data_IF_720720795924
#
_entry.id   IF_720720795924
#
_cell.length_a   1.000
_cell.length_b   1.000
_cell.length_c   1.000
_cell.angle_alpha   90.00
_cell.angle_beta   90.00
_cell.angle_gamma   90.00
#
_symmetry.space_group_name_H-M   'P 1'
#
loop_
_entity.id
_entity.type
_entity.pdbx_description
1 polymer ?
#
# COMPACT_ATOMS: atom_id res chain seq x y z
N UNK A 1 18.69 -2.19 -8.68
CA UNK A 1 17.49 -1.75 -9.05
C UNK A 1 16.39 -2.14 -8.09
N UNK A 2 15.81 -1.61 -7.04
CA UNK A 2 15.13 -1.47 -5.92
C UNK A 2 13.50 -2.26 -6.63
N UNK A 3 13.35 -1.69 -7.54
CA UNK A 3 11.96 -1.59 -7.88
C UNK A 3 12.27 -1.64 -9.77
N UNK A 4 11.37 -2.74 -10.25
CA UNK A 4 11.31 -2.39 -12.30
C UNK A 4 10.10 -2.65 -12.23
N UNK A 5 9.61 -2.54 -13.37
CA UNK A 5 8.76 -2.67 -14.42
C UNK A 5 8.89 -3.09 -16.00
N UNK A 6 8.18 -3.62 -15.78
CA UNK A 6 8.15 -4.47 -17.41
C UNK A 6 6.66 -4.70 -18.03
N UNK A 7 6.43 -4.09 -19.11
CA UNK A 7 5.29 -3.95 -19.78
C UNK A 7 5.39 -4.12 -21.27
N UNK A 8 4.68 -4.90 -21.66
CA UNK A 8 4.39 -5.80 -23.09
C UNK A 8 3.48 -4.70 -23.51
N UNK A 9 3.93 -4.19 -24.78
CA UNK A 9 2.47 -3.52 -25.61
C UNK A 9 2.38 -3.91 -27.01
N UNK A 10 1.34 -3.90 -27.43
CA UNK A 10 1.08 -4.81 -28.70
C UNK A 10 1.55 -3.71 -29.78
N UNK A 11 2.19 -4.00 -30.71
CA UNK A 11 3.09 -3.08 -31.60
C UNK A 11 3.49 -3.81 -33.21
N UNK A 12 3.11 -3.16 -34.35
CA UNK A 12 3.98 -4.09 -35.36
C UNK A 12 5.35 -3.64 -35.20
N UNK A 13 6.11 -4.67 -35.46
CA UNK A 13 7.46 -4.87 -35.59
C UNK A 13 7.76 -4.88 -37.09
N UNK A 14 8.67 -3.72 -37.32
CA UNK A 14 9.68 -3.66 -38.85
C UNK A 14 10.85 -4.31 -38.73
N UNK A 15 11.88 -3.86 -37.64
CA UNK A 15 12.96 -4.45 -37.14
C UNK A 15 13.28 -4.20 -35.71
N UNK A 16 13.57 -5.21 -35.35
CA UNK A 16 14.13 -5.56 -33.12
C UNK A 16 15.46 -4.57 -33.58
N UNK A 17 15.09 -3.88 -32.25
CA UNK A 17 16.08 -2.70 -31.57
C UNK A 17 15.98 -2.64 -30.47
N UNK A 18 16.93 -1.96 -29.76
CA UNK A 18 16.71 -1.86 -28.12
C UNK A 18 17.77 -0.64 -27.79
N UNK A 19 17.20 0.00 -27.14
CA UNK A 19 17.69 1.45 -26.73
C UNK A 19 17.28 2.02 -24.74
N UNK A 20 18.29 2.77 -24.07
CA UNK A 20 17.74 3.54 -23.10
C UNK A 20 17.72 4.58 -22.94
N UNK A 21 16.04 4.92 -22.84
CA UNK A 21 15.92 6.60 -22.63
C UNK A 21 15.79 7.07 -21.43
N UNK A 22 15.90 8.40 -21.03
CA UNK A 22 15.62 8.95 -19.50
C UNK A 22 14.11 8.79 -19.12
N UNK A 23 13.74 8.17 -18.62
CA UNK A 23 12.03 7.64 -18.56
C UNK A 23 11.30 8.71 -18.41
N UNK A 24 11.72 9.43 -17.57
CA UNK A 24 10.77 10.56 -16.97
C UNK A 24 10.45 11.67 -18.05
N UNK A 25 11.66 11.91 -18.68
CA UNK A 25 11.44 12.41 -20.69
C UNK A 25 10.39 12.12 -21.24
N UNK A 26 10.98 10.63 -21.25
CA UNK A 26 10.06 9.71 -22.28
C UNK A 26 8.75 9.63 -21.51
N UNK A 27 8.30 9.83 -20.14
CA UNK A 27 6.90 9.24 -19.98
C UNK A 27 6.38 11.22 -20.42
N UNK A 28 7.10 12.19 -19.63
CA UNK A 28 6.43 13.19 -19.96
C UNK A 28 6.18 13.58 -21.75
N UNK A 29 7.10 13.38 -22.65
CA UNK A 29 7.21 13.65 -23.81
C UNK A 29 5.27 12.74 -24.44
N UNK A 30 5.45 11.23 -24.49
CA UNK A 30 4.37 10.19 -24.51
C UNK A 30 3.05 11.32 -23.81
N UNK A 31 2.70 11.33 -22.47
CA UNK A 31 1.67 12.65 -22.21
C UNK A 31 1.18 13.01 -22.95
N UNK A 32 2.26 13.94 -23.67
CA UNK A 32 1.72 14.89 -24.52
C UNK A 32 1.38 14.51 -25.96
N UNK A 33 1.04 13.57 -26.27
CA UNK A 33 0.78 13.19 -27.61
C UNK A 33 -0.39 13.04 -27.96
N UNK A 34 -0.87 13.01 -29.13
CA UNK A 34 -2.55 13.34 -29.31
C UNK A 34 -3.04 11.35 -29.46
N UNK A 35 -3.90 11.00 -29.24
CA UNK A 35 -4.59 9.88 -29.50
C UNK A 35 -3.90 9.41 -30.79
N UNK A 36 -3.51 8.20 -31.21
CA UNK A 36 -3.02 7.81 -32.53
C UNK A 36 -2.08 7.07 -32.46
N UNK A 37 -1.42 6.57 -33.91
CA UNK A 37 -0.35 5.47 -33.75
C UNK A 37 0.79 6.57 -33.51
N UNK A 38 2.03 5.83 -32.78
CA UNK A 38 3.26 6.32 -32.57
C UNK A 38 4.03 5.22 -33.39
N UNK A 39 5.00 5.64 -34.24
CA UNK A 39 6.42 4.92 -34.28
C UNK A 39 7.22 5.13 -34.04
N UNK A 40 8.41 4.32 -33.62
CA UNK A 40 9.20 4.47 -32.35
C UNK A 40 10.44 3.59 -33.39
N UNK A 41 11.29 4.58 -33.81
CA UNK A 41 12.75 4.07 -34.31
C UNK A 41 14.31 4.37 -34.03
N UNK A 42 14.92 3.62 -33.72
CA UNK A 42 16.44 3.66 -33.47
C UNK A 42 17.53 4.06 -34.06
N UNK A 43 18.52 4.87 -34.14
CA UNK A 43 19.29 4.94 -34.85
C UNK A 43 20.77 5.47 -33.73
N UNK A 44 21.45 4.58 -34.08
CA UNK A 44 22.59 4.64 -33.36
C UNK A 44 21.92 4.74 -31.33
N UNK A 45 22.60 5.96 -30.76
CA UNK A 45 22.12 6.34 -29.62
C UNK A 45 20.79 7.02 -29.70
N UNK A 46 19.76 7.29 -30.30
CA UNK A 46 18.76 8.28 -30.66
C UNK A 46 17.75 7.48 -31.15
N UNK A 47 17.02 7.92 -29.79
CA UNK A 47 15.19 7.43 -30.00
C UNK A 47 14.51 8.05 -30.89
N UNK A 48 14.07 7.89 -32.47
CA UNK A 48 13.00 9.23 -32.73
C UNK A 48 11.77 8.65 -32.44
N UNK A 49 10.66 9.29 -32.32
CA UNK A 49 9.38 9.39 -32.02
C UNK A 49 8.77 10.30 -32.93
N UNK A 50 7.73 9.42 -33.49
CA UNK A 50 7.29 10.14 -34.83
C UNK A 50 5.31 10.18 -34.37
N UNK A 51 5.05 10.93 -34.39
CA UNK A 51 3.27 10.64 -34.12
C UNK A 51 2.87 11.75 -34.80
N UNK A 52 1.73 11.75 -35.90
CA UNK A 52 1.15 12.35 -36.44
C UNK A 52 1.60 13.16 -37.79
N UNK A 53 1.72 14.95 -37.08
CA UNK A 53 3.38 15.87 -37.70
C UNK A 53 4.21 16.22 -36.64
N UNK A 54 4.37 15.60 -35.73
CA UNK A 54 5.58 15.89 -34.92
C UNK A 54 6.56 14.40 -34.70
N UNK A 55 7.91 15.35 -35.00
CA UNK A 55 8.67 14.24 -34.74
C UNK A 55 9.89 14.56 -33.55
N UNK A 56 9.87 14.15 -32.79
CA UNK A 56 10.93 14.20 -31.91
C UNK A 56 12.22 13.35 -31.75
N UNK A 57 13.49 14.36 -31.48
CA UNK A 57 14.87 12.93 -31.02
C UNK A 57 15.03 12.97 -29.68
N UNK A 58 15.14 11.94 -29.14
CA UNK A 58 16.25 11.71 -27.69
C UNK A 58 17.44 10.83 -27.61
N UNK A 59 18.19 11.20 -27.26
CA UNK A 59 19.72 11.16 -26.53
C UNK A 59 19.22 9.79 -25.75
N UNK A 60 20.16 8.94 -25.90
CA UNK A 60 19.72 7.36 -25.25
C UNK A 60 21.05 6.82 -24.75
N UNK A 61 20.96 5.88 -24.16
CA UNK A 61 22.47 5.15 -23.71
C UNK A 61 22.21 3.43 -25.12
N UNK A 62 23.24 2.51 -25.03
CA UNK A 62 23.21 1.62 -25.06
C UNK A 62 22.03 0.44 -24.21
N UNK A 63 21.40 -0.39 -24.87
CA UNK A 63 20.90 -1.20 -24.08
C UNK A 63 21.69 -2.15 -23.01
N UNK A 64 22.53 -2.47 -23.38
CA UNK A 64 23.84 -3.41 -22.66
C UNK A 64 24.23 -2.74 -21.30
N UNK A 65 24.01 -1.18 -21.32
CA UNK A 65 24.32 -0.56 -20.23
C UNK A 65 23.22 -0.76 -19.22
N UNK A 66 21.90 -1.23 -19.51
CA UNK A 66 20.75 -1.57 -18.40
C UNK A 66 21.00 -3.00 -17.59
N UNK A 67 21.33 -2.81 -16.34
CA UNK A 67 20.98 -3.98 -15.26
C UNK A 67 20.19 -5.18 -15.79
N UNK A 68 20.99 -6.22 -15.88
CA UNK A 68 19.73 -7.33 -16.14
C UNK A 68 18.22 -7.47 -15.22
N UNK A 69 16.63 -7.53 -16.07
CA UNK A 69 16.29 -7.52 -15.00
C UNK A 69 15.58 -8.66 -15.10
N UNK A 70 15.22 -9.59 -13.75
CA UNK A 70 15.22 -11.18 -13.41
C UNK A 70 13.84 -11.12 -14.24
N UNK A 71 13.27 -12.49 -14.49
CA UNK A 71 12.61 -13.28 -15.26
C UNK A 71 11.56 -13.97 -14.42
N UNK A 72 10.93 -14.01 -13.89
CA UNK A 72 9.72 -14.90 -13.31
C UNK A 72 9.78 -16.08 -13.38
N UNK A 73 10.11 -16.89 -12.62
CA UNK A 73 10.45 -18.33 -12.73
C UNK A 73 9.63 -19.27 -12.48
N UNK A 74 8.31 -19.45 -12.75
CA UNK A 74 7.04 -20.51 -12.55
C UNK A 74 5.83 -20.13 -12.18
N UNK A 75 5.20 -20.81 -11.82
CA UNK A 75 3.61 -20.40 -10.95
C UNK A 75 3.48 -20.05 -9.89
N UNK A 76 3.39 -18.83 -9.82
CA UNK A 76 3.26 -17.96 -8.89
C UNK A 76 1.82 -18.54 -7.99
N UNK A 77 1.17 -17.59 -6.82
CA UNK A 77 0.20 -17.69 -6.41
C UNK A 77 -0.75 -16.40 -7.16
N UNK A 78 -1.85 -16.89 -6.88
CA UNK A 78 -2.96 -16.02 -7.29
C UNK A 78 -3.97 -15.11 -6.54
N UNK A 79 -4.29 -13.93 -6.01
CA UNK A 79 -5.36 -13.03 -5.71
C UNK A 79 -5.68 -12.34 -6.66
N UNK A 80 -7.04 -12.23 -6.19
CA UNK A 80 -7.68 -10.94 -6.65
C UNK A 80 -7.30 -9.62 -6.76
N UNK A 81 -7.20 -8.91 -7.68
CA UNK A 81 -6.39 -7.54 -7.43
C UNK A 81 -7.06 -6.99 -6.69
N UNK A 82 -8.97 -6.69 -7.21
CA UNK A 82 -9.66 -5.92 -6.02
C UNK A 82 -9.44 -5.96 -4.64
N UNK A 83 -9.43 -6.99 -3.77
CA UNK A 83 -8.58 -7.39 -2.35
C UNK A 83 -7.89 -7.32 -2.24
N UNK A 84 -6.18 -7.63 -3.27
CA UNK A 84 -4.76 -7.27 -2.58
C UNK A 84 -4.75 -5.85 -2.61
N UNK A 85 -5.49 -4.68 -3.17
CA UNK A 85 -5.41 -3.75 -3.07
C UNK A 85 -6.17 -3.17 -2.19
N UNK A 86 -6.94 -3.03 -1.85
CA UNK A 86 -8.37 -3.51 -0.33
C UNK A 86 -7.09 -3.21 1.13
N UNK A 87 -6.78 -4.53 1.11
CA UNK A 87 -6.19 -5.02 2.20
C UNK A 87 -4.84 -4.53 2.24
N UNK A 88 -4.34 -4.37 1.37
CA UNK A 88 -2.68 -4.04 1.22
C UNK A 88 -3.03 -2.49 1.68
N UNK A 89 -3.94 -1.79 1.22
CA UNK A 89 -3.93 -0.23 1.54
C UNK A 89 -4.40 -0.12 3.04
N UNK A 90 -5.19 -0.77 3.50
CA UNK A 90 -5.48 -0.70 5.27
C UNK A 90 -4.35 -1.20 6.00
N UNK A 91 -3.54 -1.74 5.92
CA UNK A 91 -2.64 -2.26 6.51
C UNK A 91 -1.06 -1.46 6.59
N UNK A 92 -1.12 -1.14 5.02
CA UNK A 92 0.09 -0.43 4.82
C UNK A 92 0.44 1.08 5.61
N UNK A 93 -0.91 1.65 6.04
CA UNK A 93 -0.97 2.83 6.90
C UNK A 93 -0.21 2.77 7.71
N UNK A 94 -0.17 1.46 8.40
CA UNK A 94 0.76 1.34 9.86
C UNK A 94 2.20 1.37 9.63
N UNK A 95 2.53 0.98 8.29
CA UNK A 95 4.23 0.56 8.62
C UNK A 95 5.08 2.04 8.65
N UNK A 96 6.27 1.73 9.30
CA UNK A 96 7.27 3.11 9.49
C UNK A 96 7.61 4.14 8.40
N UNK A 97 7.71 5.39 8.25
CA UNK A 97 8.32 6.00 7.75
C UNK A 97 9.59 6.96 7.79
N UNK A 98 10.00 6.51 8.91
CA UNK A 98 11.42 6.92 8.86
C UNK A 98 12.33 5.92 8.85
N UNK A 99 13.67 5.80 8.17
CA UNK A 99 14.14 5.00 7.53
C UNK A 99 15.40 4.71 8.88
N UNK A 100 14.72 4.49 10.22
CA UNK A 100 15.27 4.10 11.73
C UNK A 100 15.63 2.39 11.39
N UNK A 101 14.45 1.80 11.12
CA UNK A 101 13.97 0.30 10.97
C UNK A 101 13.51 -0.32 9.79
N UNK A 102 14.25 -0.60 8.92
CA UNK A 102 14.18 -0.86 7.61
C UNK A 102 13.03 -2.21 7.58
N UNK A 103 12.39 -3.41 8.51
CA UNK A 103 11.82 -3.83 8.37
C UNK A 103 10.65 -3.53 8.35
N UNK A 104 10.41 -2.46 9.57
CA UNK A 104 9.40 -1.37 9.44
C UNK A 104 8.80 -0.57 8.48
N UNK A 105 9.39 -0.53 7.32
CA UNK A 105 8.72 0.05 6.21
C UNK A 105 8.52 -0.65 5.33
N UNK A 106 8.23 -2.23 5.62
CA UNK A 106 7.55 -2.82 4.94
C UNK A 106 5.86 -3.59 4.94
N UNK A 107 5.51 -4.71 4.80
CA UNK A 107 4.28 -5.66 5.13
C UNK A 107 5.23 -6.43 4.97
N UNK A 108 4.77 -7.20 6.28
CA UNK A 108 5.18 -8.76 6.31
C UNK A 108 4.02 -9.48 5.72
N UNK A 109 4.30 -10.54 5.12
CA UNK A 109 3.60 -11.52 3.97
C UNK A 109 3.87 -12.68 5.04
N UNK A 110 2.86 -13.47 5.82
CA UNK A 110 3.02 -15.10 6.15
C UNK A 110 2.06 -15.81 5.41
N UNK A 111 3.09 -16.59 4.71
CA UNK A 111 1.77 -17.71 3.94
C UNK A 111 1.80 -19.35 4.68
N UNK A 112 0.06 -19.01 4.94
CA UNK A 112 0.10 -20.79 5.58
C UNK A 112 -0.97 -21.49 5.22
N UNK A 113 -0.44 -22.19 4.11
CA UNK A 113 -1.23 -22.78 2.65
C UNK A 113 -1.91 -22.05 2.08
N UNK A 114 -3.78 -21.98 1.91
CA UNK A 114 -4.22 -21.18 1.58
C UNK A 114 -4.83 -19.80 1.95
N UNK A 115 -3.89 -19.52 3.15
CA UNK A 115 -3.78 -18.26 3.84
C UNK A 115 -2.63 -17.41 3.78
N UNK A 116 -2.79 -16.53 3.65
CA UNK A 116 -1.97 -15.11 3.60
C UNK A 116 -2.54 -14.59 4.80
N UNK A 117 -1.62 -14.09 5.87
CA UNK A 117 -1.67 -12.88 6.51
C UNK A 117 -0.65 -11.82 6.05
N UNK A 118 -1.07 -10.33 6.64
CA UNK A 118 -0.43 -9.55 6.16
C UNK A 118 -0.43 -8.38 7.52
N UNK A 119 1.01 -7.99 7.56
CA UNK A 119 0.68 -7.15 8.81
C UNK A 119 2.16 -5.77 8.78
N UNK A 120 1.59 -4.69 9.05
CA UNK A 120 2.62 -4.01 9.37
C UNK A 120 2.53 -2.87 10.79
N UNK A 121 3.67 -2.43 11.10
CA UNK A 121 3.86 -1.67 12.42
C UNK A 121 4.79 -0.78 12.35
N UNK A 122 4.88 0.46 12.65
CA UNK A 122 5.77 1.39 13.12
C UNK A 122 6.20 1.67 14.87
N UNK A 123 5.73 0.78 15.04
CA UNK A 123 6.00 0.37 16.67
C UNK A 123 5.06 1.04 17.78
N UNK A 124 4.31 1.94 17.14
CA UNK A 124 3.29 2.63 18.09
C UNK A 124 1.80 1.89 17.59
N UNK A 125 1.24 1.62 17.01
CA UNK A 125 0.10 1.49 15.93
C UNK A 125 0.77 -0.13 15.00
N UNK A 126 -0.31 -0.75 14.64
CA UNK A 126 0.06 -2.30 14.02
C UNK A 126 -1.07 -1.95 12.88
N UNK A 127 -1.35 -2.32 11.74
CA UNK A 127 -2.23 -2.91 11.04
C UNK A 127 -2.25 -4.83 10.35
N UNK A 128 -3.28 -4.93 10.21
CA UNK A 128 -3.13 -6.54 10.35
C UNK A 128 -4.51 -7.21 9.19
N UNK A 129 -4.12 -7.75 8.09
CA UNK A 129 -5.53 -8.33 7.16
C UNK A 129 -4.88 -9.78 7.37
N UNK A 130 -5.60 -10.81 6.48
CA UNK A 130 -5.65 -11.80 5.88
C UNK A 130 -6.27 -12.20 4.26
N UNK A 131 -5.90 -13.15 3.37
CA UNK A 131 -6.08 -13.51 2.68
C UNK A 131 -6.70 -14.95 2.45
N UNK A 132 -7.58 -15.24 2.62
CA UNK A 132 -8.35 -16.65 2.67
C UNK A 132 -8.07 -17.67 1.64
N UNK A 133 -7.96 -17.51 0.66
CA UNK A 133 -8.57 -18.29 -0.43
C UNK A 133 -7.62 -18.20 -1.62
N UNK A 134 -5.90 -17.83 -1.61
CA UNK A 134 -5.38 -18.05 -2.36
C UNK A 134 -5.04 -19.00 -3.50
N UNK A 135 -4.98 -18.89 -4.12
CA UNK A 135 -4.65 -19.94 -5.19
C UNK A 135 -2.98 -20.19 -5.58
N UNK A 136 -2.83 -21.56 -6.48
CA UNK A 136 -1.57 -21.67 -6.88
C UNK A 136 -0.69 -22.13 -5.55
N UNK A 137 -0.44 -21.74 -4.03
CA UNK A 137 0.17 -22.69 -3.23
C UNK A 137 0.30 -23.62 -3.39
N UNK A 138 1.70 -24.05 -3.74
CA UNK A 138 2.26 -25.56 -3.40
C UNK A 138 2.91 -26.09 -2.19
N UNK A 139 3.27 -25.19 -1.64
CA UNK A 139 4.06 -25.14 -0.42
C UNK A 139 3.22 -25.51 0.88
N UNK A 140 3.14 -26.54 1.98
CA UNK A 140 2.66 -26.55 3.12
C UNK A 140 3.45 -26.04 4.43
N UNK A 141 4.19 -25.43 3.95
CA UNK A 141 5.41 -24.60 5.28
C UNK A 141 4.80 -23.51 5.20
N UNK A 142 5.20 -22.97 6.58
CA UNK A 142 4.68 -21.24 6.54
C UNK A 142 5.86 -20.76 6.00
N UNK A 143 5.78 -19.67 4.93
CA UNK A 143 6.44 -18.66 4.49
C UNK A 143 6.69 -17.14 4.81
N UNK A 144 7.37 -16.97 5.36
CA UNK A 144 7.51 -14.98 5.71
C UNK A 144 8.61 -14.02 4.37
N UNK A 145 7.43 -13.45 4.18
CA UNK A 145 8.47 -11.93 3.35
C UNK A 145 8.07 -10.67 3.82
N UNK A 146 8.99 -10.08 4.01
CA UNK A 146 8.57 -8.25 3.91
C UNK A 146 8.69 -7.48 2.72
N UNK A 147 7.79 -7.54 2.14
CA UNK A 147 7.33 -6.48 0.98
C UNK A 147 7.55 -5.19 1.37
N UNK A 148 8.32 -4.45 0.53
CA UNK A 148 8.49 -2.59 0.85
C UNK A 148 7.40 -2.12 0.39
N UNK A 149 6.97 -1.02 1.21
CA UNK A 149 5.41 -0.28 1.04
C UNK A 149 5.86 0.34 -0.23
N UNK A 150 6.87 1.08 -0.34
CA UNK A 150 7.38 1.51 -1.56
C UNK A 150 6.92 0.86 -2.77
N UNK A 151 7.25 -0.41 -3.12
CA UNK A 151 6.49 -0.99 -3.88
C UNK A 151 5.83 -1.15 -4.38
N UNK A 152 4.73 -1.71 -2.78
CA UNK A 152 3.40 -1.83 -2.56
C UNK A 152 2.31 -0.84 -3.27
N UNK A 153 3.28 0.50 -2.99
CA UNK A 153 2.38 1.86 -3.26
C UNK A 153 2.45 1.92 -4.71
N UNK A 154 3.53 1.40 -5.60
CA UNK A 154 3.90 1.90 -6.85
C UNK A 154 2.83 0.55 -7.61
N UNK A 155 3.13 -0.89 -7.32
CA UNK A 155 2.22 -1.48 -7.84
C UNK A 155 0.62 -1.27 -7.75
N UNK A 156 0.08 -0.76 -6.81
CA UNK A 156 -1.16 -0.66 -6.32
C UNK A 156 -1.55 0.56 -7.42
N UNK A 157 -0.66 1.52 -7.78
CA UNK A 157 -1.49 2.83 -8.35
C UNK A 157 -1.12 1.89 -9.69
N UNK A 158 -0.56 0.94 -10.62
CA UNK A 158 -0.21 -0.09 -11.80
C UNK A 158 -1.49 -0.29 -11.93
N UNK A 159 -2.56 -1.08 -10.59
CA UNK A 159 -2.97 -1.92 -10.81
C UNK A 159 -4.29 -1.36 -11.93
N UNK A 160 -5.26 -2.12 -12.64
CA UNK A 160 -6.50 -2.17 -13.01
C UNK A 160 -7.33 -1.83 -11.83
N UNK A 161 -8.59 -1.06 -12.20
CA UNK A 161 -9.60 -0.70 -11.56
C UNK A 161 -10.61 -2.01 -10.62
N UNK A 162 -10.88 -3.17 -11.87
CA UNK A 162 -11.51 -4.38 -11.81
C UNK A 162 -11.29 -5.51 -12.29
N UNK A 163 -11.32 -6.71 -12.10
CA UNK A 163 -11.69 -8.08 -12.98
C UNK A 163 -10.21 -8.73 -13.11
N UNK A 164 -9.06 -8.17 -12.12
CA UNK A 164 -7.95 -9.08 -12.76
C UNK A 164 -7.33 -9.81 -11.50
N UNK A 165 -6.57 -10.80 -11.65
CA UNK A 165 -5.79 -11.36 -10.49
C UNK A 165 -4.56 -10.90 -11.06
N UNK A 166 -3.95 -10.46 -9.90
CA UNK A 166 -2.38 -10.54 -9.55
C UNK A 166 -1.80 -11.97 -9.41
N UNK A 167 -0.71 -12.41 -10.38
CA UNK A 167 0.53 -13.31 -10.05
C UNK A 167 1.54 -13.22 -9.07
N UNK A 168 1.32 -13.54 -7.79
CA UNK A 168 2.71 -13.14 -6.88
C UNK A 168 3.89 -14.16 -7.35
N UNK A 169 5.05 -13.81 -7.40
CA UNK A 169 6.11 -15.27 -7.37
C UNK A 169 7.38 -14.53 -6.49
N UNK A 170 7.67 -15.30 -6.01
CA UNK A 170 9.08 -15.25 -4.73
C UNK A 170 10.41 -16.08 -5.36
N UNK A 171 11.21 -14.96 -5.82
CA UNK A 171 12.70 -15.66 -6.21
C UNK A 171 13.42 -15.44 -4.46
N UNK A 172 13.48 -17.09 -3.96
CA UNK A 172 14.59 -16.81 -3.09
C UNK A 172 16.01 -16.56 -2.78
N UNK A 173 16.30 -16.97 -3.92
CA UNK A 173 17.96 -16.96 -4.11
C UNK A 173 18.32 -15.27 -4.60
N UNK A 174 17.50 -14.70 -4.86
CA UNK A 174 17.23 -13.41 -5.15
C UNK A 174 17.04 -12.61 -4.38
N UNK A 175 16.30 -13.22 -3.46
CA UNK A 175 15.59 -12.40 -2.36
C UNK A 175 14.97 -11.42 -2.90
N UNK A 176 14.16 -11.83 -4.30
CA UNK A 176 12.81 -10.45 -4.72
C UNK A 176 11.50 -11.30 -4.85
N UNK A 177 10.39 -10.40 -5.34
CA UNK A 177 9.28 -11.13 -5.34
C UNK A 177 8.68 -10.18 -7.08
N UNK A 178 7.94 -10.82 -7.43
CA UNK A 178 7.87 -10.50 -8.98
C UNK A 178 5.80 -10.33 -9.15
N UNK A 179 5.14 -9.59 -9.20
CA UNK A 179 3.98 -9.61 -9.21
C UNK A 179 3.79 -9.23 -10.95
N UNK A 180 2.53 -9.94 -11.11
CA UNK A 180 2.04 -10.23 -12.63
C UNK A 180 0.51 -9.96 -12.89
N UNK A 181 0.17 -8.71 -13.42
CA UNK A 181 -1.09 -8.25 -13.84
C UNK A 181 -1.35 -8.10 -15.31
N UNK A 182 -2.07 -9.09 -16.05
CA UNK A 182 -2.17 -8.91 -17.37
C UNK A 182 -0.51 -8.50 -18.30
N UNK A 183 -0.06 -7.67 -18.96
CA UNK A 183 0.92 -7.25 -19.72
C UNK A 183 2.11 -6.54 -18.76
N UNK A 184 1.52 -6.64 -17.90
CA UNK A 184 2.39 -5.16 -16.79
C UNK A 184 3.25 -6.96 -15.75
N UNK A 185 4.55 -6.69 -15.68
CA UNK A 185 5.55 -7.45 -14.16
C UNK A 185 6.20 -5.87 -13.85
N UNK A 186 5.82 -6.44 -12.28
CA UNK A 186 6.80 -5.76 -11.21
C UNK A 186 7.82 -6.83 -10.53
N UNK A 187 9.23 -6.25 -10.28
CA UNK A 187 9.73 -6.78 -9.50
C UNK A 187 10.21 -5.64 -8.69
N UNK A 188 10.36 -6.60 -7.50
CA UNK A 188 11.15 -5.83 -6.30
C UNK A 188 11.62 -6.66 -5.33
N UNK A 189 12.75 -5.91 -4.55
CA UNK A 189 13.56 -6.83 -3.26
C UNK A 189 12.90 -7.22 -2.30
N UNK A 190 13.14 -7.70 -1.90
CA UNK A 190 12.45 -8.14 -0.47
C UNK A 190 13.18 -7.39 0.66
N UNK A 191 12.57 -6.80 1.85
CA UNK A 191 13.35 -6.63 2.81
C UNK A 191 14.18 -7.78 3.87
N UNK A 192 15.12 -7.33 4.05
CA UNK A 192 16.02 -8.76 4.95
C UNK A 192 15.63 -8.23 6.23
N UNK A 193 15.41 -9.31 7.47
CA UNK A 193 15.70 -9.39 8.49
C UNK A 193 14.14 -10.02 9.11
N UNK A 194 14.67 -9.91 10.87
CA UNK A 194 13.25 -10.29 11.31
C UNK A 194 12.47 -9.51 11.71
N UNK A 195 10.70 -9.32 10.97
CA UNK A 195 9.58 -8.78 11.80
C UNK A 195 9.19 -8.74 13.37
N UNK A 196 9.18 -7.93 13.85
CA UNK A 196 8.77 -8.05 15.53
C UNK A 196 7.16 -9.28 15.56
N UNK A 197 7.06 -10.06 16.61
CA UNK A 197 5.93 -11.09 16.96
C UNK A 197 4.65 -10.09 16.69
N UNK A 198 4.05 -10.09 15.90
CA UNK A 198 2.64 -9.05 16.42
C UNK A 198 1.52 -9.72 16.95
N UNK A 199 1.22 -11.22 16.60
CA UNK A 199 0.48 -12.13 16.70
C UNK A 199 0.33 -11.76 18.46
N UNK A 200 1.62 -11.75 19.18
CA UNK A 200 1.53 -11.42 20.58
C UNK A 200 0.66 -10.32 20.62
N UNK A 201 0.34 -9.21 20.49
CA UNK A 201 0.21 -7.84 21.07
C UNK A 201 -1.65 -7.64 20.25
N UNK A 202 -1.73 -8.77 20.06
CA UNK A 202 -2.99 -8.52 19.44
C UNK A 202 -4.24 -9.03 20.75
N UNK A 203 -4.94 -8.18 21.43
CA UNK A 203 -5.62 -8.50 22.73
C UNK A 203 -6.89 -9.88 22.13
N UNK A 204 -7.11 -10.57 23.16
CA UNK A 204 -7.97 -11.64 22.68
C UNK A 204 -9.78 -11.66 23.50
N UNK A 205 -9.42 -10.24 23.67
CA UNK A 205 -10.61 -10.30 24.86
C UNK A 205 -10.79 -8.64 24.75
N UNK A 206 -11.70 -8.28 25.20
CA UNK A 206 -12.66 -6.73 25.40
C UNK A 206 -13.70 -6.16 26.90
N UNK A 207 -13.22 -5.52 27.30
CA UNK A 207 -14.20 -4.99 28.54
C UNK A 207 -15.13 -3.99 28.03
N UNK A 208 -15.29 -3.01 26.75
CA UNK A 208 -15.50 -1.78 25.98
C UNK A 208 -15.33 -2.69 24.58
N UNK A 209 -16.42 -2.78 24.02
CA UNK A 209 -16.92 -2.58 22.73
C UNK A 209 -17.80 -1.30 22.40
N UNK A 210 -17.21 -0.51 21.19
CA UNK A 210 -18.27 0.05 20.50
C UNK A 210 -18.01 0.41 18.97
N UNK A 211 -19.31 0.37 18.47
CA UNK A 211 -19.56 0.39 16.89
C UNK A 211 -19.78 1.90 16.37
N UNK A 212 -19.13 2.54 15.62
CA UNK A 212 -19.38 4.06 14.97
C UNK A 212 -19.47 3.70 13.59
N UNK A 213 -20.51 4.80 13.39
CA UNK A 213 -20.36 5.51 11.78
C UNK A 213 -18.91 5.59 11.34
N UNK A 214 -18.56 5.18 10.31
CA UNK A 214 -17.10 5.63 9.83
C UNK A 214 -16.79 6.77 9.70
N UNK A 215 -18.39 7.67 9.44
CA UNK A 215 -17.74 8.90 8.37
C UNK A 215 -18.16 10.13 9.20
N UNK A 216 -18.82 9.90 10.33
CA UNK A 216 -19.12 11.09 11.53
C UNK A 216 -18.05 10.56 12.57
N UNK A 217 -17.43 9.51 12.18
CA UNK A 217 -16.17 9.73 13.39
C UNK A 217 -14.87 10.23 12.73
N UNK A 218 -14.40 9.80 11.11
CA UNK A 218 -14.04 10.61 10.44
C UNK A 218 -13.76 12.15 10.25
N UNK A 219 -14.84 12.46 10.10
CA UNK A 219 -15.06 13.90 10.00
C UNK A 219 -14.94 14.66 11.70
N UNK A 220 -15.56 13.77 12.78
CA UNK A 220 -15.39 13.89 14.41
C UNK A 220 -13.61 14.67 14.47
N UNK A 221 -12.81 13.43 14.56
CA UNK A 221 -11.14 13.59 14.29
C UNK A 221 -10.57 14.26 13.73
N UNK A 222 -11.80 14.42 12.53
CA UNK A 222 -10.81 15.67 11.43
C UNK A 222 -11.56 16.78 11.80
N UNK A 223 -11.75 17.10 12.47
CA UNK A 223 -12.02 18.76 13.59
C UNK A 223 -11.65 18.78 14.41
N UNK A 224 -11.15 18.38 14.96
CA UNK A 224 -10.38 17.60 16.54
C UNK A 224 -9.20 18.24 16.40
N UNK A 225 -8.71 17.39 15.16
CA UNK A 225 -7.21 17.29 14.50
C UNK A 225 -6.80 18.88 14.54
N UNK A 226 -7.48 19.45 14.01
CA UNK A 226 -7.29 21.09 13.67
C UNK A 226 -6.64 21.53 14.85
N UNK A 227 -7.09 21.00 16.15
CA UNK A 227 -6.74 21.85 17.54
C UNK A 227 -5.78 21.08 17.99
N UNK A 228 -5.73 19.68 17.45
CA UNK A 228 -4.51 18.91 18.25
C UNK A 228 -3.19 19.18 17.90
N UNK A 229 -2.13 20.03 16.48
CA UNK A 229 -1.36 20.42 16.07
C UNK A 229 -0.64 20.57 16.75
N UNK A 230 -0.86 21.79 18.24
CA UNK A 230 0.19 22.16 18.92
C UNK A 230 0.33 21.22 20.42
N UNK A 231 -0.46 20.01 20.35
CA UNK A 231 -0.21 18.56 21.29
C UNK A 231 -0.34 17.51 20.92
N UNK A 232 1.01 17.44 20.15
CA UNK A 232 1.35 16.36 19.81
C UNK A 232 0.41 15.80 18.76
N UNK A 233 -0.63 15.95 18.04
CA UNK A 233 -1.49 15.31 17.73
C UNK A 233 -2.52 14.76 18.01
N UNK A 234 -2.48 14.63 19.57
CA UNK A 234 -3.26 13.85 20.66
C UNK A 234 -4.86 14.58 20.43
N UNK A 235 -5.61 13.25 20.10
CA UNK A 235 -7.27 13.78 20.23
C UNK A 235 -7.59 12.35 21.46
N UNK A 236 -8.62 12.90 21.82
CA UNK A 236 -9.15 12.25 23.17
C UNK A 236 -10.76 11.96 22.68
N UNK A 237 -10.72 10.40 22.87
CA UNK A 237 -12.28 9.61 22.80
C UNK A 237 -12.67 9.46 24.04
N UNK A 238 -13.94 9.93 24.59
CA UNK A 238 -14.33 9.69 25.64
C UNK A 238 -15.86 8.90 25.38
N UNK A 239 -15.76 7.57 25.57
CA UNK A 239 -16.61 6.79 25.39
C UNK A 239 -17.89 6.35 26.68
N UNK A 240 -19.16 6.53 26.58
CA UNK A 240 -20.01 6.39 27.58
C UNK A 240 -21.41 5.68 27.00
N UNK A 241 -22.76 5.57 27.98
CA UNK A 241 -23.45 5.07 27.52
C UNK A 241 -24.35 5.70 26.72
N UNK A 242 -24.16 7.54 26.91
CA UNK A 242 -24.40 8.45 26.27
C UNK A 242 -23.79 8.79 24.86
N UNK A 243 -22.71 8.08 24.63
CA UNK A 243 -22.83 8.18 23.18
C UNK A 243 -20.92 8.30 23.22
N UNK A 244 -20.41 8.99 21.91
CA UNK A 244 -18.63 9.04 21.93
C UNK A 244 -18.69 10.72 22.23
N UNK A 245 -17.47 11.28 22.65
CA UNK A 245 -17.51 12.20 22.53
C UNK A 245 -15.58 12.32 21.52
N UNK A 246 -15.56 13.24 20.69
CA UNK A 246 -14.01 13.09 20.11
C UNK A 246 -14.02 14.98 20.39
N UNK A 247 -13.02 15.31 21.37
CA UNK A 247 -12.16 16.43 21.54
C UNK A 247 -10.79 16.06 21.53
N UNK A 248 -10.02 17.67 21.00
CA UNK A 248 -8.98 17.97 20.96
C UNK A 248 -8.79 19.78 21.48
N UNK A 249 -7.88 20.02 22.18
CA UNK A 249 -7.56 21.70 22.43
C UNK A 249 -6.55 22.06 22.94
N UNK A 250 -6.21 23.41 23.12
CA UNK A 250 -4.53 23.74 23.66
C UNK A 250 -5.39 25.18 24.10
N UNK A 251 -4.62 25.33 25.11
CA UNK A 251 -4.72 26.89 25.90
C UNK A 251 -4.60 28.00 24.29
N UNK A 252 -4.07 27.64 23.48
CA UNK A 252 -2.96 28.86 22.74
C UNK A 252 -4.11 28.83 21.34
N UNK A 253 -5.13 28.29 21.31
CA UNK A 253 -5.62 27.72 19.36
C UNK A 253 -7.30 27.84 20.03
N UNK A 254 -7.36 26.99 21.38
CA UNK A 254 -8.66 27.04 21.66
C UNK A 254 -9.17 25.38 22.17
N UNK A 255 -10.53 24.87 21.67
CA UNK A 255 -10.97 23.86 21.92
C UNK A 255 -11.91 23.11 21.14
N UNK A 256 -11.98 21.84 20.13
CA UNK A 256 -13.44 21.50 19.57
C UNK A 256 -13.67 20.35 20.45
N UNK A 257 -15.18 20.05 20.47
CA UNK A 257 -15.97 18.68 21.16
C UNK A 257 -16.45 18.73 19.78
N UNK A 258 -16.73 17.42 19.44
CA UNK A 258 -17.53 16.89 18.74
C UNK A 258 -18.30 15.50 19.13
N UNK A 259 -19.89 15.13 19.37
CA UNK A 259 -20.47 14.25 20.11
C UNK A 259 -21.50 13.73 19.06
N UNK A 260 -21.25 12.44 18.87
CA UNK A 260 -21.98 11.14 18.47
C UNK A 260 -22.80 10.14 19.22
N UNK A 261 -24.01 9.42 18.47
CA UNK A 261 -24.22 8.61 19.25
C UNK A 261 -23.34 6.99 18.11
N UNK A 262 -23.47 6.01 19.44
CA UNK A 262 -22.98 4.77 19.42
C UNK A 262 -23.56 3.73 19.18
N UNK A 263 -23.22 2.81 19.00
CA UNK A 263 -23.72 1.52 19.74
C UNK A 263 -22.69 0.89 20.79
N UNK A 264 -23.16 0.95 22.32
CA UNK A 264 -21.70 1.05 22.98
C UNK A 264 -22.47 -0.31 23.98
N UNK A 265 -21.33 -1.16 24.40
CA UNK A 265 -21.13 -2.21 25.30
C UNK A 265 -19.90 -2.43 26.00
N UNK A 266 -20.41 -2.41 27.83
CA UNK A 266 -19.15 -2.65 28.41
C UNK A 266 -18.91 -1.60 29.50
N UNK A 267 -18.15 -1.26 29.80
CA UNK A 267 -17.78 0.31 30.75
C UNK A 267 -16.76 1.33 30.48
N UNK A 268 -17.76 2.53 30.79
CA UNK A 268 -17.12 4.13 30.49
C UNK A 268 -15.92 3.97 30.12
N UNK A 269 -14.94 4.75 29.25
CA UNK A 269 -13.43 4.58 29.26
C UNK A 269 -13.53 6.27 28.48
N UNK A 270 -11.84 6.57 28.79
CA UNK A 270 -11.24 8.15 28.09
C UNK A 270 -10.08 7.54 27.61
N UNK A 271 -10.13 7.47 26.03
CA UNK A 271 -8.05 7.03 25.58
C UNK A 271 -8.08 8.25 24.57
N UNK A 272 -6.87 8.38 24.45
CA UNK A 272 -5.71 9.43 23.68
C UNK A 272 -5.32 8.86 22.78
N UNK A 273 -5.51 9.60 21.33
CA UNK A 273 -5.12 8.74 20.12
C UNK A 273 -4.00 10.02 19.73
N UNK A 274 -3.55 9.35 18.69
CA UNK A 274 -2.77 10.41 17.92
C UNK A 274 -4.06 10.34 16.75
N UNK A 275 -4.29 11.41 16.72
CA UNK A 275 -5.61 11.89 15.55
C UNK A 275 -5.32 11.67 14.11
N UNK A 276 -3.80 11.70 13.99
CA UNK A 276 -3.10 11.28 12.46
C UNK A 276 -3.28 9.86 11.88
N UNK A 277 -2.93 8.83 13.43
CA UNK A 277 -3.16 8.06 12.90
C UNK A 277 -4.56 7.16 13.18
N UNK A 278 -5.74 7.71 13.52
CA UNK A 278 -7.06 7.44 13.52
C UNK A 278 -7.48 7.96 11.60
N UNK A 279 -7.13 9.27 11.55
CA UNK A 279 -7.56 9.70 10.48
C UNK A 279 -6.64 8.60 8.90
N UNK A 280 -5.13 8.20 9.29
CA UNK A 280 -4.95 7.27 8.76
C UNK A 280 -5.71 6.27 8.07
N UNK A 281 -6.12 5.30 9.19
CA UNK A 281 -6.35 4.20 9.44
C UNK A 281 -8.44 4.56 8.84
N UNK A 282 -9.12 5.44 9.04
CA UNK A 282 -10.16 5.62 8.96
C UNK A 282 -10.44 5.93 6.85
N UNK A 283 -9.55 6.47 6.88
CA UNK A 283 -9.37 7.01 5.46
C UNK A 283 -8.85 5.66 4.55
N UNK A 284 -8.38 5.13 4.78
CA UNK A 284 -7.69 3.75 4.62
C UNK A 284 -9.42 2.56 4.08
N UNK A 285 -9.98 2.39 5.43
CA UNK A 285 -11.53 1.67 5.31
C UNK A 285 -12.80 1.93 4.63
N UNK A 286 -12.96 1.44 3.64
CA UNK A 286 -14.36 1.63 2.66
C UNK A 286 -15.71 1.25 3.44
N UNK A 287 -16.00 0.58 5.22
CA UNK A 287 -16.58 -0.19 5.11
C UNK A 287 -17.88 1.52 6.06
N UNK A 288 -19.12 0.99 5.78
CA UNK A 288 -20.00 2.06 6.63
C UNK A 288 -19.62 2.69 8.12
N UNK A 289 -19.38 1.42 9.00
CA UNK A 289 -19.23 0.93 10.07
C UNK A 289 -17.64 0.39 10.90
N UNK A 290 -17.16 0.87 11.70
CA UNK A 290 -16.13 0.69 12.01
C UNK A 290 -16.46 0.16 13.91
N UNK A 291 -15.40 -0.70 14.05
CA UNK A 291 -15.68 -1.22 15.50
C UNK A 291 -14.17 -0.97 16.28
N UNK A 292 -14.57 -0.29 18.13
CA UNK A 292 -13.27 -0.20 18.50
C UNK A 292 -13.36 -1.08 19.63
N UNK A 293 -12.61 -1.89 20.38
CA UNK A 293 -12.10 -2.92 20.96
C UNK A 293 -11.34 -2.41 22.00
N UNK A 294 -11.03 -2.38 23.54
CA UNK A 294 -10.72 -2.42 24.62
C UNK A 294 -10.52 -2.88 25.61
N UNK A 295 -9.28 -3.52 26.35
CA UNK A 295 -9.48 -4.41 27.83
C UNK A 295 -9.30 -3.08 28.88
N UNK A 296 -9.72 -1.90 28.14
CA UNK A 296 -9.69 -0.78 29.56
C UNK A 296 -8.66 -0.22 29.45
N UNK A 297 -8.31 0.27 30.93
CA UNK A 297 -6.73 1.61 31.28
C UNK A 297 -5.84 0.56 31.07
#
# INVERSE_FOLDING_TARGET
LEISFVCKVGAKIEDEGEILVPAKLFADLVSTLSLGSVELSTEKQVLKVSAEKNETELTGMAADEFPGIPRALGKGIEIDAGEFKDKMEKVMVAAARDNARPVLEGVLWVFEGVRGTIAATDGYRMGTDCFKDIKGVTKKEEEKVILPVRALRELIRALPEEGQSIGVELDREKQQVVFKVGNLEMISRLIGGDFPPFDQIIPKAYKTRVVFDRELLLSGVRRASIFAKGNANIVLLKISEEGLEVSAGSAEVGKNVSRMEVEFEGEAVEMAFNGRYLLEYLGSVTTDKVTLETEGD
#
